data_IF_122250643739
#
_entry.id   IF_122250643739
#
_cell.length_a   1.000
_cell.length_b   1.000
_cell.length_c   1.000
_cell.angle_alpha   90.00
_cell.angle_beta   90.00
_cell.angle_gamma   90.00
#
_symmetry.space_group_name_H-M   'P 1'
#
loop_
_entity.id
_entity.type
_entity.pdbx_description
1 polymer ?
#
# COMPACT_ATOMS: atom_id res chain seq x y z
N UNK A 1 -4.18 6.52 8.44
CA UNK A 1 -3.48 5.51 7.65
C UNK A 1 -2.60 6.06 6.94
N UNK A 2 -1.37 5.32 6.91
CA UNK A 2 0.20 5.89 5.91
C UNK A 2 -0.16 5.07 4.40
N UNK A 3 -1.59 4.06 4.13
CA UNK A 3 -1.39 3.60 2.81
C UNK A 3 -2.78 4.80 2.57
N UNK A 4 -2.13 5.28 1.00
CA UNK A 4 -3.21 6.11 0.37
C UNK A 4 -4.20 5.38 -0.20
N UNK A 5 -4.16 3.69 -0.26
CA UNK A 5 -5.13 2.75 -1.54
C UNK A 5 -5.65 2.18 -0.48
N UNK A 6 -6.04 2.05 0.93
CA UNK A 6 -6.04 1.18 2.02
C UNK A 6 -7.74 1.39 1.73
N UNK A 7 -8.76 2.19 1.01
CA UNK A 7 -9.81 2.90 1.35
C UNK A 7 -10.30 1.82 0.43
N UNK A 8 -10.44 1.19 -0.13
CA UNK A 8 -10.85 0.61 -0.89
C UNK A 8 -11.58 -0.73 -0.28
N UNK A 9 -10.47 -1.45 0.26
CA UNK A 9 -10.66 -2.67 1.13
C UNK A 9 -11.10 -2.36 2.99
N UNK A 10 -10.58 -1.38 3.56
CA UNK A 10 -11.31 -0.93 4.59
C UNK A 10 -12.38 -0.13 4.79
N UNK A 11 -12.78 0.54 3.97
CA UNK A 11 -14.14 1.30 3.86
C UNK A 11 -15.58 0.21 4.30
N UNK A 12 -15.54 -1.22 3.17
CA UNK A 12 -16.55 -2.16 3.76
C UNK A 12 -16.26 -2.62 5.26
N UNK A 13 -15.32 -2.80 5.60
CA UNK A 13 -15.19 -3.45 7.19
C UNK A 13 -15.44 -2.46 8.27
N UNK A 14 -15.02 -1.06 7.76
CA UNK A 14 -15.46 0.08 8.72
C UNK A 14 -17.21 -0.03 8.71
N UNK A 15 -17.83 -0.11 7.66
CA UNK A 15 -19.18 0.51 7.27
C UNK A 15 -19.86 -1.14 8.37
N UNK A 16 -18.91 -2.42 8.12
CA UNK A 16 -19.62 -3.20 9.27
C UNK A 16 -19.51 -3.02 10.73
N UNK A 17 -17.95 -2.72 10.79
CA UNK A 17 -17.82 -2.07 12.39
C UNK A 17 -18.90 -1.11 13.08
N UNK A 18 -19.03 -0.61 11.91
CA UNK A 18 -19.87 0.76 12.94
C UNK A 18 -21.67 0.22 12.97
N UNK A 19 -21.75 -0.94 12.78
CA UNK A 19 -23.26 -1.43 12.74
C UNK A 19 -22.84 -2.22 14.14
N UNK A 20 -21.90 -2.71 14.80
CA UNK A 20 -21.68 -3.15 15.56
C UNK A 20 -21.23 -2.52 16.95
N UNK A 21 -20.77 -1.24 16.76
CA UNK A 21 -20.24 -0.70 17.57
C UNK A 21 -20.43 1.03 17.62
N UNK A 22 -22.04 1.12 17.04
CA UNK A 22 -22.56 2.53 17.03
C UNK A 22 -21.97 4.16 17.79
N UNK A 23 -21.93 3.65 19.10
CA UNK A 23 -21.27 4.47 19.54
C UNK A 23 -19.86 4.87 19.71
N UNK A 24 -18.92 4.37 18.51
CA UNK A 24 -17.85 4.00 18.30
C UNK A 24 -17.21 5.04 16.95
N UNK A 25 -16.67 6.57 17.41
CA UNK A 25 -16.67 7.34 16.90
C UNK A 25 -15.46 6.87 15.74
N UNK A 26 -15.29 7.27 14.37
CA UNK A 26 -14.51 6.55 13.57
C UNK A 26 -13.55 7.75 12.40
N UNK A 27 -12.85 8.56 12.95
CA UNK A 27 -11.71 9.44 12.15
C UNK A 27 -10.89 8.87 11.21
N UNK A 28 -10.54 9.49 10.52
CA UNK A 28 -9.33 9.07 9.67
C UNK A 28 -8.31 10.26 9.06
N UNK A 29 -7.05 9.99 9.78
CA UNK A 29 -6.05 11.25 9.39
C UNK A 29 -5.42 10.53 8.07
N UNK A 30 -5.26 11.15 7.27
CA UNK A 30 -4.09 10.57 6.20
C UNK A 30 -3.04 11.85 5.62
N UNK A 31 -2.32 11.49 5.15
CA UNK A 31 -1.13 12.70 4.59
C UNK A 31 -0.40 13.20 5.78
N UNK A 32 0.70 12.35 6.24
CA UNK A 32 1.54 12.87 7.67
C UNK A 32 2.67 13.78 7.06
N UNK A 33 2.87 14.77 8.00
CA UNK A 33 3.73 15.21 7.84
C UNK A 33 4.89 15.17 9.38
N UNK A 34 4.32 14.15 10.24
CA UNK A 34 4.60 13.94 11.27
C UNK A 34 5.27 12.70 11.40
N UNK A 35 5.71 11.86 12.46
CA UNK A 35 6.17 10.22 12.35
C UNK A 35 4.65 9.77 12.88
N UNK A 36 4.09 8.87 11.84
CA UNK A 36 3.12 8.37 12.47
C UNK A 36 3.29 7.36 13.65
N UNK A 37 4.38 6.82 13.63
CA UNK A 37 4.70 6.17 14.80
C UNK A 37 4.66 6.47 15.91
N UNK A 38 5.22 7.83 16.49
CA UNK A 38 5.18 8.78 17.05
C UNK A 38 3.86 9.36 17.46
N UNK A 39 2.75 9.21 16.26
CA UNK A 39 1.50 9.36 16.86
C UNK A 39 0.72 8.64 17.36
N UNK A 40 0.81 7.50 16.89
CA UNK A 40 0.50 6.12 17.61
C UNK A 40 0.73 6.21 18.71
N UNK A 41 2.29 5.94 19.34
CA UNK A 41 2.40 5.77 20.66
C UNK A 41 2.18 6.93 21.75
N UNK A 42 1.58 8.27 20.97
CA UNK A 42 1.66 9.41 22.21
C UNK A 42 0.04 9.17 22.20
N UNK A 43 -0.60 8.41 21.90
CA UNK A 43 -2.41 8.32 21.93
C UNK A 43 -2.73 9.14 20.87
N UNK A 44 -2.31 10.10 19.77
CA UNK A 44 -3.30 10.79 19.21
C UNK A 44 -4.08 9.98 17.64
N UNK A 45 -3.14 8.97 17.71
CA UNK A 45 -3.73 7.74 16.91
C UNK A 45 -4.23 6.48 17.93
N UNK A 46 -5.20 5.82 17.58
CA UNK A 46 -5.88 4.35 18.20
C UNK A 46 -5.40 3.68 17.28
N UNK A 47 -4.87 3.40 16.08
CA UNK A 47 -4.95 2.28 15.26
C UNK A 47 -3.89 3.20 13.79
N UNK A 48 -2.66 2.40 13.55
CA UNK A 48 -1.89 2.72 12.54
C UNK A 48 -1.97 1.59 11.21
N UNK A 49 -2.69 1.49 10.13
CA UNK A 49 -2.47 0.67 9.17
C UNK A 49 -1.02 0.59 8.49
N UNK A 50 -0.06 0.47 8.67
CA UNK A 50 1.40 0.71 8.13
C UNK A 50 2.05 -0.59 7.19
N UNK A 51 2.74 -0.87 6.10
CA UNK A 51 3.41 -1.68 5.75
C UNK A 51 4.87 -1.91 6.47
N UNK A 52 5.56 -0.66 7.40
CA UNK A 52 6.74 -1.14 7.80
C UNK A 52 6.67 -0.72 9.26
N UNK A 53 6.46 -1.95 10.09
CA UNK A 53 6.50 -2.03 11.42
C UNK A 53 7.39 -1.71 11.92
N UNK A 54 7.18 -0.78 12.97
CA UNK A 54 9.19 -0.58 13.73
C UNK A 54 8.95 -0.78 15.33
N UNK A 55 9.73 -1.44 15.78
CA UNK A 55 9.83 -1.81 17.49
C UNK A 55 9.47 -0.99 18.36
N UNK A 56 8.70 -0.13 19.27
CA UNK A 56 7.96 0.42 19.95
C UNK A 56 7.35 -0.21 21.47
N UNK A 57 8.23 0.57 22.31
CA UNK A 57 7.77 0.34 23.83
C UNK A 57 5.80 0.05 23.70
N UNK A 58 5.58 -0.81 24.18
CA UNK A 58 3.90 -0.46 24.40
C UNK A 58 2.90 -0.67 23.08
N UNK A 59 3.71 -1.04 21.82
CA UNK A 59 2.97 -0.96 20.50
C UNK A 59 3.33 -2.83 19.78
N UNK A 60 1.36 -3.02 19.72
CA UNK A 60 1.80 -4.49 18.96
C UNK A 60 1.23 -3.96 17.33
N UNK A 61 1.98 -5.42 16.64
CA UNK A 61 1.36 -5.01 15.34
C UNK A 61 0.64 -6.20 14.72
N UNK A 62 -0.44 -6.18 14.39
CA UNK A 62 -1.52 -7.49 13.72
C UNK A 62 -1.04 -7.24 12.76
N UNK A 63 -0.16 -8.53 11.92
CA UNK A 63 -0.24 -8.70 10.28
C UNK A 63 -2.10 -9.29 9.89
N UNK A 64 -2.31 -8.08 8.80
CA UNK A 64 -3.20 -8.35 8.08
C UNK A 64 -3.32 -9.17 6.77
N UNK A 65 -2.70 -8.48 5.95
CA UNK A 65 -2.10 -9.63 4.67
C UNK A 65 -1.27 -8.93 3.93
N UNK A 66 -0.87 -10.31 3.30
CA UNK A 66 0.51 -9.87 2.37
C UNK A 66 -0.02 -9.51 1.17
N UNK A 67 0.77 -8.56 0.52
CA UNK A 67 0.30 -7.87 -1.03
C UNK A 67 1.61 -7.97 -2.07
N UNK A 68 1.65 -7.73 -2.76
CA UNK A 68 2.70 -7.51 -4.24
C UNK A 68 2.53 -6.22 -4.63
N UNK A 69 3.66 -5.34 -4.59
CA UNK A 69 3.64 -4.26 -5.12
C UNK A 69 3.74 -4.71 -6.80
N UNK A 70 3.06 -4.10 -8.09
CA UNK A 70 2.97 -4.39 -8.79
C UNK A 70 3.46 -3.00 -9.89
N UNK A 71 4.55 -3.36 -11.15
CA UNK A 71 4.62 -1.97 -11.73
C UNK A 71 3.52 -2.02 -12.72
N UNK A 72 2.60 -0.86 -12.95
CA UNK A 72 2.13 0.19 -13.68
C UNK A 72 2.25 0.70 -14.95
N UNK A 73 1.82 -0.10 -16.12
CA UNK A 73 2.27 0.35 -17.23
C UNK A 73 0.69 1.13 -18.07
N UNK A 74 0.84 1.76 -19.27
CA UNK A 74 -0.11 1.95 -19.69
C UNK A 74 -0.39 0.67 -20.98
N UNK A 75 -1.82 0.59 -21.69
CA UNK A 75 -1.83 -0.66 -22.20
C UNK A 75 -1.23 -1.20 -23.35
N UNK A 76 -0.67 0.34 -23.88
CA UNK A 76 0.90 0.41 -24.87
C UNK A 76 1.76 0.43 -25.21
N UNK A 77 2.28 0.20 -23.75
CA UNK A 77 3.63 0.77 -23.40
C UNK A 77 4.29 -0.61 -23.64
N UNK A 78 5.79 0.06 -24.31
CA UNK A 78 6.68 -1.14 -24.66
C UNK A 78 6.84 -2.28 -23.72
N UNK A 79 7.14 -2.42 -22.09
CA UNK A 79 7.32 -3.20 -21.47
C UNK A 79 5.80 -3.79 -20.95
N UNK A 80 4.84 -3.82 -21.71
CA UNK A 80 3.89 -4.38 -21.47
C UNK A 80 3.88 -5.87 -21.96
N UNK A 81 5.28 -5.87 -23.14
CA UNK A 81 5.37 -7.35 -23.63
C UNK A 81 6.80 -7.37 -23.64
N UNK A 82 7.77 -6.93 -22.71
CA UNK A 82 8.94 -7.29 -22.98
C UNK A 82 8.98 -8.79 -22.44
N UNK A 83 9.83 -9.31 -22.55
CA UNK A 83 10.58 -10.97 -21.44
C UNK A 83 10.73 -10.71 -20.71
N UNK A 84 11.32 -9.28 -20.48
CA UNK A 84 12.15 -9.42 -18.99
C UNK A 84 11.89 -8.00 -18.96
N UNK A 85 11.91 -7.59 -17.58
CA UNK A 85 12.18 -5.92 -17.15
C UNK A 85 13.59 -5.69 -16.24
N UNK A 86 14.17 -4.67 -16.79
CA UNK A 86 15.35 -4.70 -16.09
C UNK A 86 15.43 -3.01 -15.03
N UNK A 87 16.48 -2.66 -14.59
CA UNK A 87 16.51 -2.28 -13.51
C UNK A 87 16.78 -0.44 -14.50
N UNK A 88 17.54 -0.97 -15.29
CA UNK A 88 17.89 0.17 -15.89
C UNK A 88 16.70 0.36 -17.33
N UNK A 89 16.41 -0.08 -17.59
CA UNK A 89 14.84 0.27 -18.52
C UNK A 89 13.66 1.19 -17.44
N UNK A 90 13.62 0.54 -16.41
CA UNK A 90 12.38 1.46 -15.66
C UNK A 90 12.89 2.60 -15.22
N UNK A 91 14.52 2.90 -15.67
CA UNK A 91 15.19 4.13 -14.77
C UNK A 91 15.18 5.29 -16.14
N UNK A 92 14.98 4.97 -17.68
CA UNK A 92 14.81 5.50 -18.43
C UNK A 92 13.08 6.25 -18.66
N UNK A 93 12.17 5.51 -17.35
CA UNK A 93 10.80 6.09 -17.34
C UNK A 93 10.94 7.06 -16.42
N UNK A 94 9.86 7.90 -16.26
CA UNK A 94 9.14 8.94 -15.70
C UNK A 94 8.53 8.11 -14.64
N UNK A 95 8.47 7.89 -12.95
CA UNK A 95 8.30 7.28 -12.15
C UNK A 95 6.69 8.28 -11.95
N UNK A 96 5.74 8.02 -11.77
CA UNK A 96 4.76 8.17 -10.91
C UNK A 96 4.55 7.86 -9.51
N UNK A 97 4.20 8.49 -8.49
CA UNK A 97 4.41 7.72 -7.01
C UNK A 97 3.54 9.10 -6.28
N UNK A 98 3.25 8.52 -4.80
CA UNK A 98 2.95 9.56 -3.70
C UNK A 98 4.36 10.42 -3.44
N UNK A 99 3.94 11.13 -2.83
CA UNK A 99 4.79 12.47 -2.49
C UNK A 99 5.32 12.38 -0.79
N UNK A 100 5.55 10.76 -0.75
CA UNK A 100 6.42 10.16 0.10
C UNK A 100 7.67 10.10 0.24
N UNK A 101 8.61 9.80 1.65
CA UNK A 101 9.68 9.80 1.61
C UNK A 101 10.15 8.55 0.71
N UNK A 102 11.02 8.97 -0.14
CA UNK A 102 11.71 7.45 -1.49
C UNK A 102 12.28 6.03 -0.72
N UNK A 103 12.35 6.20 0.48
CA UNK A 103 13.03 4.76 1.44
C UNK A 103 11.88 4.37 1.83
N UNK A 104 10.26 5.22 1.46
CA UNK A 104 9.07 4.11 1.77
C UNK A 104 8.32 3.93 1.10
N UNK A 105 8.91 4.06 -0.23
CA UNK A 105 8.30 3.77 -1.89
C UNK A 105 9.06 2.19 -1.97
N UNK A 106 8.84 0.61 -2.09
CA UNK A 106 8.84 -0.58 -2.77
C UNK A 106 10.17 -0.23 -3.60
N UNK A 107 9.39 0.41 -5.01
CA UNK A 107 10.40 0.14 -6.29
C UNK A 107 11.78 0.92 -6.05
N UNK A 108 11.43 1.97 -5.08
CA UNK A 108 12.74 2.57 -4.90
C UNK A 108 13.84 2.17 -4.02
N UNK A 109 13.39 1.86 -2.51
CA UNK A 109 13.84 0.99 -1.21
C UNK A 109 14.03 -0.31 -1.92
N UNK A 110 14.05 -1.31 -2.70
CA UNK A 110 13.98 -2.44 -2.88
C UNK A 110 14.65 -2.83 -4.39
N UNK A 111 14.50 -1.58 -5.60
CA UNK A 111 15.16 -1.98 -7.10
C UNK A 111 16.09 -0.76 -7.12
N UNK A 112 15.75 0.42 -6.90
CA UNK A 112 16.50 1.60 -7.47
C UNK A 112 17.63 1.62 -6.31
N UNK A 113 17.58 2.07 -5.02
CA UNK A 113 18.20 2.43 -4.26
C UNK A 113 19.15 1.29 -4.32
N UNK A 114 18.84 0.21 -4.17
CA UNK A 114 19.90 -1.31 -4.27
C UNK A 114 21.01 -1.03 -4.93
N UNK A 115 20.37 -0.55 -6.59
CA UNK A 115 20.91 -0.96 -7.67
C UNK A 115 22.05 0.89 -8.36
N UNK A 116 22.10 0.90 -7.20
CA UNK A 116 22.46 2.81 -7.07
C UNK A 116 22.13 3.32 -8.59
N UNK A 117 20.86 3.29 -9.25
CA UNK A 117 20.52 3.71 -10.19
C UNK A 117 19.22 4.86 -9.58
N UNK A 118 19.02 5.88 -10.56
CA UNK A 118 17.38 6.49 -9.99
C UNK A 118 16.56 6.96 -11.61
N UNK A 119 15.59 6.56 -11.45
CA UNK A 119 14.80 7.00 -12.15
C UNK A 119 15.18 8.18 -12.69
N UNK A 120 14.75 8.37 -14.45
CA UNK A 120 15.13 9.59 -15.11
C UNK A 120 14.08 11.08 -14.73
N UNK A 121 12.79 10.67 -14.34
CA UNK A 121 12.31 11.63 -13.76
C UNK A 121 11.16 10.70 -12.46
N UNK A 122 11.10 12.11 -11.67
CA UNK A 122 10.06 11.06 -10.20
C UNK A 122 8.92 12.58 -10.46
N UNK A 123 7.74 12.25 -10.89
CA UNK A 123 6.44 12.76 -10.61
C UNK A 123 5.71 12.24 -9.56
N UNK A 124 5.10 13.41 -8.80
CA UNK A 124 4.51 12.76 -7.60
C UNK A 124 2.37 13.65 -7.44
N UNK A 125 1.75 12.64 -7.10
CA UNK A 125 0.71 13.48 -7.15
C UNK A 125 -0.13 12.01 -5.58
N UNK A 126 -1.19 13.03 -4.83
CA UNK A 126 -1.57 12.47 -3.68
C UNK A 126 -2.57 11.18 -3.74
N UNK A 127 -2.96 11.64 -5.13
CA UNK A 127 -4.29 10.34 -5.43
C UNK A 127 -4.13 9.41 -6.30
N UNK A 128 -4.38 8.41 -6.06
CA UNK A 128 -4.30 7.10 -6.81
C UNK A 128 -4.80 6.86 -7.85
N UNK A 129 -6.22 8.06 -8.14
CA UNK A 129 -7.25 7.31 -9.28
C UNK A 129 -6.08 8.62 -10.06
N UNK A 130 -5.31 9.97 -10.03
CA UNK A 130 -4.82 10.47 -10.55
C UNK A 130 -3.25 9.59 -10.90
N UNK A 131 -2.92 9.47 -10.76
CA UNK A 131 -1.26 8.46 -11.10
C UNK A 131 -2.01 7.31 -12.02
N UNK A 132 -2.98 6.46 -11.67
CA UNK A 132 -3.59 5.89 -12.46
C UNK A 132 -3.69 6.14 -14.12
N UNK A 133 -4.44 7.70 -13.83
CA UNK A 133 -4.95 8.42 -14.87
C UNK A 133 -3.16 9.27 -15.69
N UNK A 134 -2.65 9.25 -14.91
CA UNK A 134 -1.37 9.75 -16.04
C UNK A 134 -0.72 8.48 -16.40
N UNK A 135 -0.51 7.21 -15.80
CA UNK A 135 0.26 6.10 -16.07
C UNK A 135 -1.20 5.67 -17.76
N UNK A 136 -2.00 5.70 -17.22
CA UNK A 136 -3.00 5.19 -18.35
C UNK A 136 -2.60 6.36 -19.97
N UNK A 137 -2.33 7.43 -19.72
CA UNK A 137 -2.16 8.32 -20.28
C UNK A 137 -0.58 8.37 -21.28
N UNK A 138 -0.02 7.05 -20.85
CA UNK A 138 1.44 7.33 -21.41
C UNK A 138 2.63 8.42 -20.69
N UNK A 139 2.31 9.08 -19.83
CA UNK A 139 3.08 10.13 -18.88
C UNK A 139 4.16 9.30 -18.01
N UNK A 140 4.12 8.11 -18.04
CA UNK A 140 5.13 7.24 -16.94
C UNK A 140 4.74 5.83 -16.48
N UNK A 141 5.45 5.53 -15.76
CA UNK A 141 5.21 4.18 -15.00
C UNK A 141 4.87 4.89 -13.57
N UNK A 142 4.31 3.55 -12.46
CA UNK A 142 3.74 3.54 -11.25
C UNK A 142 4.35 2.14 -10.36
N UNK A 143 4.39 2.10 -9.60
CA UNK A 143 4.15 0.92 -8.47
C UNK A 143 3.04 1.35 -7.52
N UNK A 144 2.37 0.13 -7.42
CA UNK A 144 0.90 0.40 -6.74
C UNK A 144 0.84 -1.11 -6.07
N UNK A 145 0.30 -1.33 -5.06
CA UNK A 145 -0.09 -2.65 -4.39
C UNK A 145 -1.51 -3.65 -5.30
N UNK A 146 -1.06 -4.75 -5.45
CA UNK A 146 -1.83 -5.54 -6.72
C UNK A 146 -3.33 -5.25 -6.25
N UNK A 147 -4.09 -5.03 -4.95
CA UNK A 147 -5.51 -4.51 -4.90
C UNK A 147 -5.79 -3.75 -5.36
N UNK A 148 -4.92 -2.68 -5.62
CA UNK A 148 -5.63 -1.17 -6.53
C UNK A 148 -5.09 -1.76 -8.02
N UNK A 149 -4.53 -2.34 -8.71
CA UNK A 149 -4.00 -2.26 -9.74
C UNK A 149 -5.14 -3.22 -10.66
N UNK A 150 -5.23 -4.28 -9.44
CA UNK A 150 -6.47 -5.67 -10.82
C UNK A 150 -7.44 -4.39 -10.39
N UNK A 151 -8.07 -3.68 -9.64
CA UNK A 151 -9.59 -2.96 -10.18
C UNK A 151 -9.45 -1.71 -11.43
N UNK A 152 -8.68 -1.43 -11.91
CA UNK A 152 -7.99 -0.71 -13.24
C UNK A 152 -8.04 -1.24 -14.15
N UNK A 153 -6.78 -2.93 -13.96
CA UNK A 153 -6.78 -3.76 -14.45
C UNK A 153 -8.08 -3.96 -15.46
N UNK A 154 -8.90 -4.61 -14.44
CA UNK A 154 -10.43 -5.10 -14.72
C UNK A 154 -11.40 -4.17 -15.37
N UNK A 155 -10.94 -2.90 -14.95
CA UNK A 155 -11.81 -2.09 -15.86
C UNK A 155 -10.83 -1.62 -17.58
N UNK A 156 -9.88 -2.08 -17.66
CA UNK A 156 -9.01 -1.69 -19.05
C UNK A 156 -8.20 -0.67 -19.17
N UNK A 157 -7.48 0.40 -18.27
CA UNK A 157 -7.15 1.11 -17.87
C UNK A 157 -5.96 1.07 -18.33
N UNK A 158 -5.31 0.02 -17.58
CA UNK A 158 -3.64 0.03 -16.89
C UNK A 158 -3.38 -1.51 -17.49
N UNK A 159 -1.91 -2.12 -17.71
CA UNK A 159 -1.67 -3.05 -17.55
C UNK A 159 -0.57 -3.52 -16.53
N UNK A 160 -0.66 -4.33 -15.44
CA UNK A 160 0.44 -4.58 -14.52
C UNK A 160 1.25 -5.53 -14.74
N UNK A 161 2.25 -5.71 -14.44
CA UNK A 161 3.53 -6.29 -14.48
C UNK A 161 4.17 -6.75 -13.70
N UNK A 162 4.49 -8.00 -13.31
CA UNK A 162 5.23 -8.56 -12.08
C UNK A 162 6.94 -7.94 -11.90
N UNK A 163 7.72 -7.73 -10.94
CA UNK A 163 8.78 -7.34 -10.80
C UNK A 163 10.17 -8.21 -10.44
N UNK A 164 9.16 -9.95 -10.94
CA UNK A 164 9.92 -11.23 -10.37
C UNK A 164 11.61 -10.67 -10.97
N UNK A 165 11.84 -10.17 -12.19
CA UNK A 165 13.34 -10.64 -13.24
C UNK A 165 13.97 -9.46 -12.30
N UNK A 166 13.67 -8.39 -11.17
CA UNK A 166 14.68 -7.67 -10.72
C UNK A 166 14.44 -8.11 -8.98
N UNK A 167 13.37 -8.86 -8.62
CA UNK A 167 13.45 -9.67 -6.99
C UNK A 167 12.34 -10.95 -7.76
N UNK A 168 13.15 -11.73 -7.31
CA UNK A 168 12.27 -13.16 -7.78
C UNK A 168 10.84 -13.72 -7.31
N UNK A 169 11.07 -12.98 -5.68
CA UNK A 169 9.96 -13.36 -5.12
C UNK A 169 9.24 -12.44 -5.55
N UNK A 170 9.05 -11.49 -6.04
CA UNK A 170 8.31 -10.29 -6.50
C UNK A 170 8.74 -9.17 -5.24
N UNK A 171 8.21 -7.83 -5.44
CA UNK A 171 7.67 -7.06 -4.47
C UNK A 171 6.90 -7.29 -3.13
N UNK A 172 7.06 -7.71 -3.03
CA UNK A 172 5.77 -8.49 -1.41
C UNK A 172 6.10 -7.90 -0.15
N UNK A 173 5.04 -7.65 0.29
CA UNK A 173 4.82 -6.92 1.77
C UNK A 173 4.08 -7.49 2.69
N UNK A 174 3.76 -7.84 4.34
CA UNK A 174 3.18 -7.50 4.71
C UNK A 174 2.26 -6.10 5.31
N UNK A 175 0.88 -6.13 5.07
CA UNK A 175 0.65 -4.94 5.28
C UNK A 175 -0.08 -5.37 7.22
N UNK A 176 -0.11 -3.96 7.63
CA UNK A 176 0.08 -4.47 9.77
C UNK A 176 -1.03 -3.45 10.13
N UNK A 177 -1.82 -3.87 11.63
CA UNK A 177 -2.69 -3.29 11.75
C UNK A 177 -1.31 -2.41 13.45
N UNK A 178 -0.93 -1.19 13.53
CA UNK A 178 -0.36 -1.05 14.65
C UNK A 178 -0.97 -0.54 15.74
N UNK A 179 -1.13 -0.68 16.96
CA UNK A 179 -1.84 -0.20 18.02
C UNK A 179 -1.00 -0.06 19.34
N UNK A 180 -2.12 0.60 20.11
CA UNK A 180 -0.99 0.21 21.16
C UNK A 180 -1.48 -0.77 22.47
N UNK A 181 -0.46 -1.88 23.27
CA UNK A 181 -1.08 -2.96 24.01
C UNK A 181 -2.44 -2.89 25.13
N UNK A 182 -2.35 -1.67 25.53
CA UNK A 182 -2.88 -1.16 26.44
C UNK A 182 -4.86 -1.01 25.67
N UNK A 183 -4.97 -0.34 24.51
CA UNK A 183 -6.10 -0.74 23.73
C UNK A 183 -6.88 -1.79 23.20
N UNK A 184 -5.98 -2.90 23.39
CA UNK A 184 -6.61 -4.56 22.92
C UNK A 184 -7.53 -5.31 24.50
N UNK A 185 -7.52 -4.21 25.45
CA UNK A 185 -8.44 -4.46 26.41
C UNK A 185 -9.74 -4.36 26.37
N UNK A 186 -10.03 -2.95 25.24
CA UNK A 186 -11.23 -2.22 24.76
C UNK A 186 -11.98 -3.34 24.06
N UNK A 187 -13.49 -4.26 24.36
CA UNK A 187 -14.17 -4.87 23.44
C UNK A 187 -14.34 -4.17 22.70
N UNK A 188 -14.44 -2.69 22.33
CA UNK A 188 -14.67 -2.52 20.63
C UNK A 188 -13.70 -2.03 19.82
N UNK A 189 -12.32 -2.09 20.39
CA UNK A 189 -11.10 -2.65 19.69
C UNK A 189 -10.58 -3.96 19.77
N UNK A 190 -10.92 -4.96 20.00
CA UNK A 190 -11.08 -6.49 20.20
C UNK A 190 -11.72 -6.92 19.23
N UNK A 191 -13.24 -6.36 19.46
CA UNK A 191 -14.05 -6.23 17.81
C UNK A 191 -13.72 -6.14 16.72
N UNK A 192 -12.89 -4.55 16.79
CA UNK A 192 -11.95 -4.58 15.34
C UNK A 192 -11.08 -5.77 15.24
N UNK A 193 -10.10 -5.57 15.48
CA UNK A 193 -9.07 -6.67 15.37
C UNK A 193 -9.74 -7.77 15.30
N UNK A 194 -10.88 -8.20 15.66
CA UNK A 194 -11.35 -9.75 14.99
C UNK A 194 -12.17 -9.65 13.77
N UNK A 195 -12.54 -8.36 13.17
CA UNK A 195 -12.84 -7.99 12.01
C UNK A 195 -12.20 -8.48 10.95
N UNK A 196 -10.86 -7.53 11.33
CA UNK A 196 -9.46 -7.27 10.58
C UNK A 196 -8.98 -8.90 10.35
N UNK A 197 -9.13 -9.79 11.63
CA UNK A 197 -8.77 -11.31 11.44
C UNK A 197 -9.59 -11.90 10.31
N UNK A 198 -10.83 -11.98 10.71
CA UNK A 198 -11.81 -12.11 9.61
C UNK A 198 -11.61 -12.01 8.22
N UNK A 199 -11.24 -10.78 7.79
CA UNK A 199 -11.32 -10.16 6.44
C UNK A 199 -9.98 -10.42 5.88
N UNK A 200 -8.67 -10.81 6.76
CA UNK A 200 -7.55 -11.09 6.16
C UNK A 200 -7.96 -12.66 6.04
N UNK A 201 -8.53 -13.63 6.83
CA UNK A 201 -8.59 -15.05 6.17
C UNK A 201 -9.44 -14.95 5.31
N UNK A 202 -10.53 -14.62 5.11
CA UNK A 202 -11.39 -14.53 3.77
C UNK A 202 -10.15 -14.15 2.48
N UNK A 203 -9.62 -13.20 2.96
CA UNK A 203 -8.92 -12.58 1.71
C UNK A 203 -7.65 -13.63 1.21
N UNK A 204 -7.18 -14.56 2.27
CA UNK A 204 -6.38 -15.55 1.58
C UNK A 204 -6.62 -16.37 1.14
N UNK A 205 -8.01 -16.54 1.36
CA UNK A 205 -8.90 -17.61 0.59
C UNK A 205 -8.91 -17.40 -1.59
N UNK A 206 -8.76 -16.18 -1.64
CA UNK A 206 -9.12 -15.88 -3.14
C UNK A 206 -7.66 -15.97 -3.73
N UNK A 207 -6.15 -15.65 -3.27
CA UNK A 207 -5.33 -15.60 -3.54
C UNK A 207 -3.97 -16.95 -3.68
N UNK A 208 -4.68 -18.21 -3.21
CA UNK A 208 -4.49 -19.55 -3.86
C UNK A 208 -4.69 -19.88 -5.01
#
# INVERSE_FOLDING_TARGET
SECHSCFDWLMPLLNQYRQQYPDVDLDFASGFEANPHELLQTGEFDLLITADPIALKGVEYFPIFEYESRLVLSNTHPLVRAKEITVQELAEETLITYPVDKHRLDIMSRLFIPANILPKQIRTTDLTQMLIQLVASGRGIGALPDWVVNEYEQKGWVTSRRLDCVAPEGLRRTLYAGYRTEEKEKDYFEGFLKQLDKFAKKRAQYYI
#
